data_IF_439287268084
#
_entry.id   IF_439287268084
#
_cell.length_a   1.000
_cell.length_b   1.000
_cell.length_c   1.000
_cell.angle_alpha   90.00
_cell.angle_beta   90.00
_cell.angle_gamma   90.00
#
_symmetry.space_group_name_H-M   'P 1'
#
loop_
_entity.id
_entity.type
_entity.pdbx_description
1 polymer ?
#
# COMPACT_ATOMS: atom_id res chain seq x y z
N UNK A 1 -6.40 -52.11 31.41
CA UNK A 1 -5.26 -51.36 31.72
C UNK A 1 -5.47 -50.07 30.73
N UNK A 2 -5.83 -49.37 31.06
CA UNK A 2 -5.61 -48.13 30.01
C UNK A 2 -4.22 -47.49 30.15
N UNK A 3 -3.55 -46.97 28.94
CA UNK A 3 -1.93 -46.44 29.00
C UNK A 3 -2.55 -45.06 29.51
N UNK A 4 -1.71 -44.37 29.81
CA UNK A 4 -1.57 -43.06 30.94
C UNK A 4 -1.13 -42.14 29.28
N UNK A 5 -1.45 -41.08 29.34
CA UNK A 5 -1.15 -39.81 28.04
C UNK A 5 0.31 -39.25 28.51
N UNK A 6 1.43 -39.23 27.42
CA UNK A 6 2.09 -38.98 27.70
C UNK A 6 2.79 -36.97 27.24
N UNK A 7 2.90 -36.70 28.36
CA UNK A 7 2.99 -35.30 28.77
C UNK A 7 3.50 -34.56 27.71
N UNK A 8 3.14 -34.21 26.32
CA UNK A 8 3.95 -32.96 25.73
C UNK A 8 4.95 -31.72 26.58
N UNK A 9 5.94 -31.60 26.48
CA UNK A 9 6.42 -30.48 27.15
C UNK A 9 6.52 -29.21 25.86
N UNK A 10 6.05 -28.08 26.81
CA UNK A 10 5.55 -27.08 26.04
C UNK A 10 6.80 -26.31 25.64
N UNK A 11 7.33 -25.97 24.14
CA UNK A 11 8.66 -25.46 24.27
C UNK A 11 8.34 -23.79 24.42
N UNK A 12 9.38 -23.08 25.17
CA UNK A 12 9.71 -22.02 25.47
C UNK A 12 10.04 -21.56 24.61
N UNK A 13 8.92 -20.06 24.09
CA UNK A 13 9.32 -19.33 22.64
C UNK A 13 10.02 -18.38 23.30
N UNK A 14 11.39 -18.12 22.95
CA UNK A 14 12.31 -17.20 23.42
C UNK A 14 11.57 -16.19 22.60
N UNK A 15 11.29 -15.26 23.57
CA UNK A 15 11.13 -13.27 22.96
C UNK A 15 12.24 -13.21 21.81
N UNK A 16 11.99 -12.78 20.74
CA UNK A 16 12.78 -12.01 20.03
C UNK A 16 13.14 -10.64 20.83
N UNK A 17 14.06 -10.16 20.68
CA UNK A 17 14.75 -8.64 21.33
C UNK A 17 13.93 -7.61 20.23
N UNK A 18 13.29 -6.81 20.89
CA UNK A 18 12.71 -5.70 20.18
C UNK A 18 13.67 -5.02 19.90
N UNK A 19 13.96 -4.51 18.11
CA UNK A 19 14.89 -3.79 17.50
C UNK A 19 14.89 -2.31 18.65
N UNK A 20 16.11 -1.89 18.85
CA UNK A 20 16.08 -0.89 19.23
C UNK A 20 15.46 0.43 19.06
N UNK A 21 15.14 1.33 19.83
CA UNK A 21 14.47 2.62 18.81
C UNK A 21 15.78 3.03 18.29
N UNK A 22 15.59 3.55 16.94
CA UNK A 22 16.15 4.48 15.76
C UNK A 22 15.51 5.80 15.81
N UNK A 23 16.49 6.65 16.45
CA UNK A 23 15.78 7.50 16.98
C UNK A 23 15.96 8.16 15.63
N UNK A 24 14.89 8.82 14.49
CA UNK A 24 14.70 8.91 13.49
C UNK A 24 15.25 10.75 13.24
N UNK A 25 16.88 10.77 12.65
CA UNK A 25 16.85 12.23 11.86
C UNK A 25 15.72 12.37 11.06
N UNK A 26 15.05 13.42 11.74
CA UNK A 26 13.81 13.77 10.85
C UNK A 26 13.78 13.77 9.33
N UNK A 27 14.37 13.36 8.35
CA UNK A 27 14.23 13.96 6.83
C UNK A 27 12.98 14.59 6.84
N UNK A 28 12.28 15.84 6.45
CA UNK A 28 10.75 16.36 6.11
C UNK A 28 10.41 15.34 6.14
N UNK A 29 9.18 15.19 5.92
CA UNK A 29 8.62 13.52 5.23
C UNK A 29 7.90 14.44 3.66
N UNK A 30 8.48 13.53 2.86
CA UNK A 30 7.93 13.80 1.32
C UNK A 30 6.49 13.81 1.04
N UNK A 31 5.58 13.79 1.86
CA UNK A 31 3.74 13.85 1.55
C UNK A 31 3.62 15.00 2.44
N UNK A 32 4.25 15.18 4.05
CA UNK A 32 4.08 16.46 4.75
C UNK A 32 3.98 17.86 3.56
N UNK A 33 5.29 18.13 3.26
CA UNK A 33 5.84 18.94 2.47
C UNK A 33 6.36 18.79 0.67
N UNK A 34 5.63 18.19 0.05
CA UNK A 34 5.40 17.32 -1.70
C UNK A 34 6.34 18.73 -2.57
N UNK A 35 7.10 18.15 -3.35
CA UNK A 35 7.32 18.92 -4.88
C UNK A 35 6.13 20.03 -5.04
N UNK A 36 5.72 21.07 -4.91
CA UNK A 36 4.54 21.69 -5.46
C UNK A 36 4.51 20.59 -7.06
N UNK A 37 5.23 20.82 -8.28
CA UNK A 37 5.14 20.01 -8.87
C UNK A 37 4.46 18.92 -9.18
N UNK A 38 4.27 18.37 -8.21
CA UNK A 38 3.97 17.11 -8.08
C UNK A 38 2.91 16.68 -7.72
N UNK A 39 1.99 17.71 -6.92
CA UNK A 39 0.64 18.07 -6.77
C UNK A 39 -0.30 18.22 -7.57
N UNK A 40 -1.03 17.58 -7.87
CA UNK A 40 -2.44 17.37 -8.67
C UNK A 40 -3.65 17.62 -8.72
N UNK A 41 -3.76 17.75 -7.32
CA UNK A 41 -4.91 18.86 -6.43
C UNK A 41 -4.82 18.31 -4.83
N UNK A 42 -5.57 19.07 -4.23
CA UNK A 42 -6.06 18.94 -2.84
C UNK A 42 -7.22 19.59 -2.15
N UNK A 43 -8.00 19.03 -1.52
CA UNK A 43 -9.54 19.45 -1.17
C UNK A 43 -9.36 19.28 0.50
N UNK A 44 -8.30 19.60 1.28
CA UNK A 44 -8.11 19.75 2.67
C UNK A 44 -7.83 19.00 3.30
N UNK A 45 -8.33 17.64 2.98
CA UNK A 45 -8.09 15.76 4.27
C UNK A 45 -7.52 15.64 2.86
N UNK A 46 -7.65 15.53 1.94
CA UNK A 46 -6.33 15.10 1.48
C UNK A 46 -5.64 15.57 -0.19
N UNK A 47 -4.39 15.26 -0.50
CA UNK A 47 -3.46 15.36 -1.21
C UNK A 47 -3.55 14.78 -2.35
N UNK A 48 -3.30 14.51 -3.51
CA UNK A 48 -3.17 13.77 -4.58
C UNK A 48 -1.65 13.88 -5.09
N UNK A 49 -0.50 13.30 -5.34
CA UNK A 49 0.27 13.26 -5.95
C UNK A 49 0.74 12.61 -7.27
N UNK A 50 1.51 13.40 -7.97
CA UNK A 50 1.84 12.40 -8.65
C UNK A 50 3.18 11.75 -8.58
N UNK A 51 3.40 10.33 -8.50
CA UNK A 51 4.45 9.35 -7.90
C UNK A 51 5.88 9.94 -8.10
N UNK A 52 6.74 10.12 -7.07
CA UNK A 52 8.18 10.80 -7.70
C UNK A 52 8.70 9.16 -8.53
N UNK A 53 8.43 8.06 -8.37
CA UNK A 53 8.73 6.65 -9.12
C UNK A 53 7.92 5.90 -9.57
N UNK A 54 7.01 6.07 -10.65
CA UNK A 54 5.74 6.09 -11.17
C UNK A 54 6.42 4.45 -11.73
N UNK A 55 6.07 3.44 -11.48
CA UNK A 55 5.29 2.42 -12.31
C UNK A 55 5.09 2.41 -13.35
N UNK A 56 4.21 3.34 -13.75
CA UNK A 56 3.69 3.02 -14.72
C UNK A 56 3.16 4.74 -15.22
N UNK A 57 2.88 4.99 -16.75
CA UNK A 57 2.41 6.14 -16.50
C UNK A 57 1.33 6.23 -15.94
N UNK A 58 1.04 7.94 -15.37
CA UNK A 58 -0.10 8.03 -14.45
C UNK A 58 0.20 7.47 -13.29
N UNK A 59 0.88 6.77 -12.60
CA UNK A 59 1.47 6.26 -11.43
C UNK A 59 0.46 7.50 -10.51
N UNK A 60 -0.37 7.55 -9.27
CA UNK A 60 -0.51 8.76 -8.68
C UNK A 60 -0.97 8.44 -7.13
N UNK A 61 -0.57 8.77 -6.06
CA UNK A 61 -0.63 8.60 -4.62
C UNK A 61 -1.71 9.59 -4.05
N UNK A 62 -2.85 8.88 -3.20
CA UNK A 62 -3.50 9.84 -2.56
C UNK A 62 -3.18 9.92 -1.28
N UNK A 63 -3.19 10.62 -0.21
CA UNK A 63 -2.37 11.19 0.89
C UNK A 63 -3.17 11.89 1.83
N UNK A 64 -3.39 11.78 2.84
CA UNK A 64 -4.09 12.73 3.76
C UNK A 64 -3.44 13.55 4.28
N UNK A 65 -3.72 14.91 4.31
CA UNK A 65 -2.91 16.21 4.61
C UNK A 65 -2.51 16.04 5.98
N UNK A 66 -3.42 15.34 6.93
CA UNK A 66 -2.61 15.13 8.43
C UNK A 66 -1.31 14.10 8.31
N UNK A 67 -0.11 14.13 9.03
CA UNK A 67 0.80 13.32 8.74
C UNK A 67 -0.01 12.15 9.84
N UNK A 68 -0.21 10.74 9.22
CA UNK A 68 -0.66 9.73 9.70
C UNK A 68 0.19 8.37 9.23
N UNK A 69 0.70 7.93 9.88
CA UNK A 69 1.38 6.55 9.71
C UNK A 69 0.46 5.80 9.03
N UNK A 70 -0.48 5.03 9.45
CA UNK A 70 -1.69 3.88 9.10
C UNK A 70 -2.77 4.66 8.80
N UNK A 71 -3.75 3.71 7.59
CA UNK A 71 -4.78 4.08 7.20
C UNK A 71 -5.55 3.85 7.95
N UNK A 72 -5.37 2.74 8.77
CA UNK A 72 -6.33 2.52 9.89
C UNK A 72 -6.37 3.27 11.07
N UNK A 73 -5.73 4.65 11.54
CA UNK A 73 -5.59 5.60 12.30
C UNK A 73 -6.35 6.57 11.69
N UNK A 74 -6.57 6.63 10.34
CA UNK A 74 -7.07 8.12 9.58
C UNK A 74 -8.85 8.12 9.78
N UNK A 75 -9.18 9.11 10.26
CA UNK A 75 -10.68 9.86 10.49
C UNK A 75 -11.87 8.74 9.52
N UNK A 76 -12.85 8.72 10.10
CA UNK A 76 -13.75 8.38 8.51
C UNK A 76 -13.97 9.33 7.47
N UNK A 77 -13.77 10.76 8.09
CA UNK A 77 -14.09 11.64 7.21
C UNK A 77 -12.45 11.75 6.40
N UNK A 78 -11.20 11.14 6.15
CA UNK A 78 -10.45 11.52 5.91
C UNK A 78 -10.46 10.16 4.89
N UNK A 79 -10.71 8.95 5.07
CA UNK A 79 -11.27 7.43 4.68
C UNK A 79 -12.14 8.39 3.16
N UNK A 80 -13.32 8.76 3.89
CA UNK A 80 -14.63 9.01 2.63
C UNK A 80 -13.56 10.22 1.79
N UNK A 81 -12.61 10.91 2.21
CA UNK A 81 -11.60 11.76 0.88
C UNK A 81 -10.93 10.93 0.41
N UNK A 82 -10.11 10.20 1.01
CA UNK A 82 -9.51 9.11 0.44
C UNK A 82 -10.11 8.25 -1.22
N UNK A 83 -11.53 7.90 -0.63
CA UNK A 83 -12.15 6.74 -1.58
C UNK A 83 -12.70 7.99 -3.15
N UNK A 84 -13.02 9.54 -2.60
CA UNK A 84 -13.71 10.32 -3.70
C UNK A 84 -12.34 10.99 -4.02
N UNK A 85 -11.03 10.98 -3.81
CA UNK A 85 -9.60 11.82 -4.45
C UNK A 85 -9.45 10.59 -5.66
N UNK A 86 -9.68 9.14 -4.53
CA UNK A 86 -9.30 8.37 -6.16
C UNK A 86 -10.23 7.80 -7.27
N UNK A 87 -11.45 8.30 -6.98
CA UNK A 87 -12.51 8.55 -7.88
C UNK A 87 -11.64 9.51 -9.30
N UNK A 88 -11.74 10.51 -8.86
CA UNK A 88 -11.44 12.21 -9.28
C UNK A 88 -9.79 11.63 -9.47
N UNK A 89 -9.23 11.18 -8.88
CA UNK A 89 -7.74 10.58 -10.03
C UNK A 89 -7.43 10.28 -10.98
N UNK A 90 -8.73 8.83 -10.64
CA UNK A 90 -8.88 8.24 -11.72
C UNK A 90 -9.54 8.84 -13.08
N UNK A 91 -10.39 9.78 -13.07
CA UNK A 91 -10.63 10.44 -14.40
C UNK A 91 -9.64 11.45 -15.26
N UNK A 92 -8.97 11.93 -14.04
CA UNK A 92 -8.04 12.37 -14.64
C UNK A 92 -7.14 11.55 -15.58
N UNK A 93 -7.04 10.63 -14.78
CA UNK A 93 -5.41 9.69 -15.69
C UNK A 93 -6.52 8.92 -16.57
N UNK A 94 -7.86 8.57 -16.68
CA UNK A 94 -8.38 8.08 -17.81
C UNK A 94 -8.55 8.87 -19.18
N UNK A 95 -8.45 10.47 -18.86
CA UNK A 95 -8.16 11.21 -19.73
C UNK A 95 -6.89 11.68 -20.23
N UNK A 96 -5.64 11.71 -19.72
CA UNK A 96 -4.41 11.97 -20.09
C UNK A 96 -3.86 10.64 -20.35
N UNK A 97 -3.91 9.56 -19.90
CA UNK A 97 -3.22 8.25 -20.17
C UNK A 97 -3.75 6.82 -20.86
N UNK A 98 -5.38 7.25 -20.74
CA UNK A 98 -6.10 6.41 -21.56
C UNK A 98 -5.79 4.82 -20.56
N UNK A 99 -5.49 4.36 -19.68
CA UNK A 99 -4.86 2.95 -19.07
C UNK A 99 -6.30 1.37 -19.54
N UNK A 100 -5.71 0.81 -19.66
CA UNK A 100 -6.86 -0.28 -19.72
C UNK A 100 -7.68 -0.91 -18.10
N UNK A 101 -6.54 -0.38 -17.46
CA UNK A 101 -6.97 -0.92 -15.74
C UNK A 101 -6.65 -0.63 -14.68
N UNK A 102 -6.39 -0.76 -13.80
CA UNK A 102 -6.28 -0.14 -12.44
C UNK A 102 -5.33 -1.35 -11.49
N UNK A 103 -4.36 -1.33 -10.56
CA UNK A 103 -4.44 -1.90 -9.16
C UNK A 103 -4.18 -0.41 -8.38
N UNK A 104 -5.10 -0.87 -7.19
CA UNK A 104 -5.54 0.34 -6.08
C UNK A 104 -4.74 -0.53 -4.71
N UNK A 105 -3.47 0.10 -4.46
CA UNK A 105 -3.54 -0.47 -3.15
C UNK A 105 -2.71 0.25 -1.96
N UNK A 106 -2.69 -0.09 -0.84
CA UNK A 106 -1.65 0.71 0.15
C UNK A 106 -0.33 -0.03 1.29
N UNK A 107 0.43 -0.23 1.59
CA UNK A 107 1.17 -0.39 2.12
C UNK A 107 1.12 -0.07 3.74
N UNK A 108 0.50 -0.83 4.46
CA UNK A 108 0.67 -0.53 6.16
C UNK A 108 1.59 -1.16 6.73
N UNK A 109 2.22 -0.55 7.55
CA UNK A 109 3.58 -0.73 8.38
C UNK A 109 4.54 -1.51 7.66
N UNK A 110 5.75 -1.32 8.05
CA UNK A 110 7.19 -1.89 7.47
C UNK A 110 6.88 -3.81 6.88
N UNK A 111 6.20 -4.51 7.54
CA UNK A 111 5.95 -5.91 7.20
C UNK A 111 5.29 -5.78 5.68
N UNK A 112 4.30 -5.12 5.52
CA UNK A 112 3.42 -4.43 4.40
C UNK A 112 4.43 -3.95 3.35
N UNK A 113 5.88 -3.35 3.82
CA UNK A 113 6.62 -2.94 2.49
C UNK A 113 6.64 -1.16 2.73
N UNK A 114 5.74 -0.49 3.85
CA UNK A 114 5.84 0.82 3.97
C UNK A 114 6.93 1.64 4.01
N UNK A 115 7.49 2.34 3.23
CA UNK A 115 9.10 2.75 3.47
C UNK A 115 8.68 4.25 3.95
N UNK A 116 7.44 5.01 3.54
CA UNK A 116 7.46 6.52 4.32
C UNK A 116 6.30 6.13 5.02
N UNK A 117 6.86 6.24 6.32
CA UNK A 117 5.82 6.52 7.58
C UNK A 117 5.10 7.77 7.15
N UNK A 118 3.87 8.11 6.44
CA UNK A 118 3.00 8.62 6.21
C UNK A 118 1.67 7.51 5.10
N UNK A 119 0.62 7.46 5.38
CA UNK A 119 -0.47 6.67 5.05
C UNK A 119 -0.39 7.27 3.58
N UNK A 120 -0.64 6.86 2.55
CA UNK A 120 -0.81 6.64 1.20
C UNK A 120 -0.89 5.60 0.26
N UNK A 121 -2.21 6.00 -0.81
CA UNK A 121 -2.82 5.04 -1.16
C UNK A 121 -2.34 5.09 -2.56
N UNK A 122 -1.67 3.83 -3.54
CA UNK A 122 -1.36 3.69 -4.72
C UNK A 122 -2.77 3.81 -6.05
N UNK A 123 -2.52 4.34 -6.79
CA UNK A 123 -3.51 4.68 -7.91
C UNK A 123 -2.51 4.10 -9.18
N UNK A 124 -2.51 2.83 -9.85
CA UNK A 124 -1.49 2.59 -10.24
C UNK A 124 -1.96 2.30 -11.48
N UNK A 125 -1.95 2.73 -13.00
CA UNK A 125 -2.87 2.46 -14.29
C UNK A 125 -1.98 1.18 -14.63
N UNK A 126 -2.61 0.52 -15.67
CA UNK A 126 -2.42 -0.82 -16.34
C UNK A 126 -2.53 -1.01 -17.84
N UNK A 127 -1.69 -1.10 -18.19
CA UNK A 127 -1.61 -1.60 -20.08
C UNK A 127 -1.79 -2.30 -20.48
N UNK A 128 -2.31 -2.83 -21.17
CA UNK A 128 -2.64 -4.28 -22.17
C UNK A 128 -0.82 -4.44 -22.58
N UNK A 129 -0.64 -5.39 -21.92
CA UNK A 129 0.76 -5.99 -22.43
C UNK A 129 2.04 -5.40 -21.74
N UNK A 130 1.57 -4.77 -20.28
CA UNK A 130 2.51 -4.15 -19.76
C UNK A 130 3.65 -5.55 -18.80
N UNK A 131 2.33 -6.38 -18.52
CA UNK A 131 3.18 -7.75 -18.37
C UNK A 131 2.68 -8.96 -18.83
N UNK A 132 2.92 -9.92 -18.90
CA UNK A 132 2.89 -11.61 -20.18
C UNK A 132 2.10 -11.24 -19.37
N UNK A 133 1.82 -11.71 -18.24
CA UNK A 133 0.48 -12.63 -17.53
C UNK A 133 0.32 -11.29 -16.42
N UNK A 134 -0.74 -10.94 -16.52
CA UNK A 134 -1.66 -9.77 -15.41
C UNK A 134 -2.09 -10.26 -13.96
N UNK A 135 -2.49 -11.68 -14.09
CA UNK A 135 -3.60 -12.41 -13.59
C UNK A 135 -2.69 -12.11 -11.96
N UNK A 136 -3.65 -11.86 -10.94
CA UNK A 136 -3.12 -11.91 -9.53
C UNK A 136 -3.25 -10.41 -9.07
N UNK A 137 -2.52 -9.98 -9.68
CA UNK A 137 -2.63 -8.12 -9.25
C UNK A 137 -1.90 -8.08 -7.89
N UNK A 138 -2.86 -7.40 -7.05
CA UNK A 138 -2.06 -7.24 -5.95
C UNK A 138 -1.60 -8.56 -4.94
N UNK A 139 -1.93 -9.63 -5.43
CA UNK A 139 -1.27 -10.92 -4.64
C UNK A 139 0.30 -10.82 -5.09
N UNK A 140 0.70 -10.41 -6.10
CA UNK A 140 2.06 -10.66 -6.36
C UNK A 140 2.70 -10.06 -5.61
N UNK A 141 2.17 -9.23 -4.39
CA UNK A 141 3.00 -9.14 -2.90
C UNK A 141 3.52 -10.28 -1.79
N UNK A 142 2.93 -11.76 -1.92
CA UNK A 142 3.78 -13.07 -1.96
C UNK A 142 3.73 -13.64 -3.25
N UNK A 143 5.05 -13.76 -3.94
CA UNK A 143 4.91 -14.14 -5.03
C UNK A 143 4.67 -15.88 -5.37
N UNK A 144 5.17 -16.44 -4.55
CA UNK A 144 5.15 -18.01 -4.53
C UNK A 144 3.79 -18.63 -4.23
N UNK A 145 2.67 -17.20 -3.80
CA UNK A 145 0.99 -17.72 -3.47
C UNK A 145 0.62 -17.07 -4.26
N UNK A 146 0.91 -16.17 -5.51
CA UNK A 146 -0.29 -15.27 -6.26
C UNK A 146 -0.80 -16.12 -7.08
N UNK A 147 -0.11 -17.22 -7.72
CA UNK A 147 -0.48 -17.85 -9.12
C UNK A 147 -1.45 -18.99 -8.49
N UNK A 148 -2.72 -18.69 -7.80
CA UNK A 148 -4.02 -20.09 -7.13
C UNK A 148 -4.20 -20.57 -8.33
N UNK A 149 -4.61 -20.54 -9.45
CA UNK A 149 -5.21 -20.76 -10.68
C UNK A 149 -4.26 -21.96 -11.27
N UNK A 150 -3.19 -22.35 -10.95
CA UNK A 150 -1.89 -23.12 -11.47
C UNK A 150 -2.11 -24.61 -10.27
N UNK A 151 -2.56 -24.29 -9.31
CA UNK A 151 -2.67 -25.01 -8.44
C UNK A 151 -4.09 -26.35 -8.52
N UNK A 152 -3.41 -27.49 -8.57
CA UNK A 152 -4.06 -28.37 -8.44
C UNK A 152 -5.05 -28.76 -7.03
N UNK A 153 -5.62 -27.76 -6.89
CA UNK A 153 -6.17 -27.42 -5.40
C UNK A 153 -7.82 -28.54 -5.83
N UNK A 154 -8.43 -29.47 -5.11
CA UNK A 154 -9.96 -30.30 -5.22
C UNK A 154 -11.35 -29.03 -4.54
#
# INVERSE_FOLDING_TARGET
MRPRPTRVRASTITAIPRAGAVTPVASPCPFCNPDPGRVLFEDGLVRVLSDGFPVSPGHTLVVPVRHVASFFETTPAEQTAVLAALAEARRRVDTQHRPDGYNVGLNDGPAAGQTVLHCHVHLIPRYAGDRPDPRGGVRWVLPEKAAYWDRDDP
#
